data_IF_958781051174
#
_entry.id   IF_958781051174
#
_cell.length_a   1.000
_cell.length_b   1.000
_cell.length_c   1.000
_cell.angle_alpha   90.00
_cell.angle_beta   90.00
_cell.angle_gamma   90.00
#
_symmetry.space_group_name_H-M   'P 1'
#
loop_
_entity.id
_entity.type
_entity.pdbx_description
1 polymer ?
#
# COMPACT_ATOMS: atom_id res chain seq x y z
N UNK A 1 5.91 12.74 -61.76
CA UNK A 1 5.41 12.90 -60.57
C UNK A 1 5.00 11.49 -60.10
N UNK A 2 5.73 10.50 -59.30
CA UNK A 2 5.28 9.76 -58.69
C UNK A 2 4.55 9.47 -56.99
N UNK A 3 3.15 9.39 -57.29
CA UNK A 3 2.40 9.20 -56.22
C UNK A 3 2.96 8.64 -55.17
N UNK A 4 3.49 9.05 -53.81
CA UNK A 4 3.76 8.20 -52.70
C UNK A 4 2.63 7.98 -52.15
N UNK A 5 3.00 6.25 -52.08
CA UNK A 5 1.99 5.58 -51.22
C UNK A 5 1.83 6.31 -50.16
N UNK A 6 0.15 5.84 -49.64
CA UNK A 6 0.05 6.28 -48.42
C UNK A 6 0.55 5.46 -46.94
N UNK A 7 1.12 6.37 -46.75
CA UNK A 7 1.79 5.22 -45.05
C UNK A 7 1.18 5.01 -44.46
N UNK A 8 0.74 3.59 -44.23
CA UNK A 8 -0.11 2.81 -43.50
C UNK A 8 1.06 2.88 -41.95
N UNK A 9 0.48 3.27 -41.04
CA UNK A 9 1.25 3.08 -40.15
C UNK A 9 1.23 1.56 -39.62
N UNK A 10 2.53 1.55 -39.40
CA UNK A 10 3.30 -0.19 -39.88
C UNK A 10 2.70 -0.91 -38.44
N UNK A 11 1.99 -1.69 -38.44
CA UNK A 11 1.75 -2.56 -36.91
C UNK A 11 2.84 -2.89 -35.85
N UNK A 12 3.01 -2.33 -34.92
CA UNK A 12 3.96 -1.73 -34.35
C UNK A 12 3.58 -3.21 -32.82
N UNK A 13 4.30 -4.28 -33.12
CA UNK A 13 4.34 -5.54 -32.36
C UNK A 13 5.00 -4.85 -30.89
N UNK A 14 4.69 -5.54 -29.52
CA UNK A 14 5.09 -5.37 -28.17
C UNK A 14 5.26 -6.52 -27.19
N UNK A 15 6.33 -6.36 -27.05
CA UNK A 15 6.52 -8.34 -26.57
C UNK A 15 5.65 -8.21 -25.22
N UNK A 16 5.28 -6.98 -24.70
CA UNK A 16 4.09 -6.96 -23.48
C UNK A 16 3.07 -7.30 -23.78
N UNK A 17 2.59 -7.40 -25.01
CA UNK A 17 1.09 -7.97 -25.42
C UNK A 17 1.39 -9.32 -25.86
N UNK A 18 2.67 -10.52 -25.98
CA UNK A 18 2.78 -11.22 -26.47
C UNK A 18 2.35 -13.00 -25.20
N UNK A 19 1.98 -13.78 -25.37
CA UNK A 19 2.39 -14.61 -25.04
C UNK A 19 3.30 -15.27 -24.82
N UNK A 20 4.65 -14.70 -24.17
CA UNK A 20 6.09 -14.47 -24.56
C UNK A 20 6.43 -16.01 -24.22
N UNK A 21 6.12 -17.36 -23.76
CA UNK A 21 5.90 -18.71 -23.71
C UNK A 21 5.97 -19.52 -24.98
N UNK A 22 4.78 -19.32 -25.70
CA UNK A 22 4.03 -19.70 -26.47
C UNK A 22 4.74 -18.72 -27.83
N UNK A 23 5.04 -17.59 -27.78
CA UNK A 23 5.57 -16.94 -28.74
C UNK A 23 7.15 -17.63 -28.80
N UNK A 24 7.56 -17.74 -27.81
CA UNK A 24 9.25 -18.33 -28.14
C UNK A 24 9.18 -19.84 -28.74
N UNK A 25 8.38 -20.29 -28.18
CA UNK A 25 8.42 -21.90 -28.73
C UNK A 25 8.11 -21.73 -30.32
N UNK A 26 7.10 -21.10 -30.68
CA UNK A 26 6.50 -20.97 -32.10
C UNK A 26 7.74 -20.84 -33.14
N UNK A 27 8.17 -19.50 -32.42
CA UNK A 27 9.39 -18.99 -33.38
C UNK A 27 10.59 -19.56 -33.22
N UNK A 28 10.77 -20.26 -31.94
CA UNK A 28 11.74 -21.59 -32.60
C UNK A 28 12.10 -22.40 -33.61
N UNK A 29 10.50 -23.44 -33.33
CA UNK A 29 10.34 -23.93 -34.70
C UNK A 29 10.16 -23.19 -36.08
N UNK A 30 9.83 -22.15 -35.97
CA UNK A 30 9.96 -21.52 -37.20
C UNK A 30 11.08 -21.32 -38.01
N UNK A 31 12.12 -20.89 -37.01
CA UNK A 31 13.92 -20.71 -36.70
C UNK A 31 14.32 -21.98 -37.83
N UNK A 32 14.16 -23.19 -36.88
CA UNK A 32 14.55 -24.26 -37.72
C UNK A 32 14.11 -24.66 -38.45
N UNK A 33 13.09 -24.55 -38.92
CA UNK A 33 12.18 -24.67 -40.08
C UNK A 33 13.08 -23.97 -40.93
N UNK A 34 13.15 -22.17 -41.22
CA UNK A 34 13.97 -21.72 -42.40
C UNK A 34 14.89 -22.09 -42.27
N UNK A 35 15.83 -22.52 -41.12
CA UNK A 35 17.59 -23.08 -41.32
C UNK A 35 17.52 -23.68 -41.92
N UNK A 36 16.80 -24.87 -42.32
CA UNK A 36 16.81 -26.44 -42.91
C UNK A 36 16.65 -26.22 -44.80
N UNK A 37 15.13 -24.87 -45.15
CA UNK A 37 14.84 -24.64 -46.25
C UNK A 37 16.25 -23.70 -46.71
N UNK A 38 16.47 -22.72 -45.78
CA UNK A 38 17.58 -21.60 -46.51
C UNK A 38 18.84 -22.26 -46.83
N UNK A 39 19.40 -23.84 -46.72
CA UNK A 39 20.16 -24.31 -47.02
C UNK A 39 20.10 -25.11 -48.55
N UNK A 40 18.84 -24.44 -49.26
CA UNK A 40 18.66 -24.63 -50.43
C UNK A 40 18.16 -23.60 -51.32
N UNK A 41 18.16 -22.52 -50.95
CA UNK A 41 16.80 -22.06 -51.40
C UNK A 41 18.02 -20.74 -52.33
N UNK A 42 17.63 -21.24 -54.11
CA UNK A 42 18.02 -19.91 -55.05
C UNK A 42 17.36 -18.69 -54.85
N UNK A 43 16.06 -18.26 -54.54
CA UNK A 43 15.89 -17.24 -54.36
C UNK A 43 15.94 -16.03 -52.92
N UNK A 44 16.89 -15.59 -52.27
CA UNK A 44 16.96 -15.25 -50.93
C UNK A 44 15.89 -14.01 -50.66
N UNK A 45 15.18 -13.54 -51.82
CA UNK A 45 14.16 -12.28 -51.71
C UNK A 45 12.82 -12.88 -51.35
N UNK A 46 12.35 -13.96 -51.92
CA UNK A 46 11.65 -14.79 -51.61
C UNK A 46 11.52 -15.57 -50.51
N UNK A 47 12.39 -15.89 -50.02
CA UNK A 47 12.69 -16.81 -48.75
C UNK A 47 12.66 -15.49 -47.84
N UNK A 48 13.25 -13.79 -47.66
CA UNK A 48 13.33 -12.94 -46.56
C UNK A 48 11.51 -12.54 -46.79
N UNK A 49 10.57 -12.60 -47.35
CA UNK A 49 9.52 -12.49 -47.67
C UNK A 49 7.97 -13.72 -47.25
N UNK A 50 8.59 -15.15 -47.26
CA UNK A 50 7.83 -15.60 -46.63
C UNK A 50 8.61 -15.30 -44.91
N UNK A 51 9.71 -15.40 -44.64
CA UNK A 51 10.56 -15.14 -43.38
C UNK A 51 9.35 -13.94 -42.43
N UNK A 52 9.29 -13.15 -42.99
CA UNK A 52 8.41 -12.16 -42.76
C UNK A 52 6.86 -12.28 -42.23
N UNK A 53 6.65 -12.62 -43.25
CA UNK A 53 5.18 -13.62 -43.42
C UNK A 53 4.64 -14.63 -42.24
N UNK A 54 5.73 -15.62 -41.89
CA UNK A 54 5.82 -16.35 -41.16
C UNK A 54 6.00 -15.33 -39.58
N UNK A 55 6.82 -14.48 -39.34
CA UNK A 55 6.97 -13.60 -38.14
C UNK A 55 5.51 -13.02 -37.56
N UNK A 56 4.84 -12.39 -39.16
CA UNK A 56 3.70 -11.99 -38.73
C UNK A 56 2.84 -12.97 -38.15
N UNK A 57 2.91 -13.92 -38.72
CA UNK A 57 1.14 -14.81 -38.37
C UNK A 57 1.90 -15.38 -36.71
N UNK A 58 3.05 -15.51 -36.62
CA UNK A 58 3.34 -16.39 -34.71
C UNK A 58 3.49 -15.10 -34.10
N UNK A 59 3.13 -13.75 -34.29
CA UNK A 59 2.96 -12.62 -34.08
C UNK A 59 1.36 -12.68 -33.91
N UNK A 60 0.65 -12.97 -34.71
CA UNK A 60 -0.97 -13.11 -34.70
C UNK A 60 -1.31 -14.44 -33.34
N UNK A 61 -0.78 -15.16 -34.06
CA UNK A 61 -1.42 -16.78 -32.98
C UNK A 61 -0.85 -16.17 -31.34
N UNK A 62 0.05 -14.92 -31.30
CA UNK A 62 0.72 -15.64 -29.47
C UNK A 62 0.36 -13.93 -29.36
N UNK A 63 -1.12 -13.04 -29.95
CA UNK A 63 -1.33 -11.98 -29.23
C UNK A 63 -2.27 -12.66 -27.59
N UNK A 64 -1.74 -11.80 -26.64
CA UNK A 64 -2.88 -11.70 -25.36
C UNK A 64 -3.83 -10.97 -25.73
N UNK A 65 -4.78 -12.11 -25.75
CA UNK A 65 -6.62 -11.33 -25.83
C UNK A 65 -6.63 -10.07 -25.08
N UNK A 66 -7.08 -8.96 -25.14
CA UNK A 66 -7.01 -7.88 -24.19
C UNK A 66 -8.37 -8.28 -23.75
N UNK A 67 -8.68 -9.08 -22.48
CA UNK A 67 -9.46 -9.30 -21.82
C UNK A 67 -9.86 -7.84 -21.06
N UNK A 68 -11.51 -7.38 -21.77
CA UNK A 68 -11.69 -5.78 -21.30
C UNK A 68 -12.46 -6.24 -19.79
N UNK A 69 -11.35 -6.29 -18.58
CA UNK A 69 -12.24 -6.24 -17.39
C UNK A 69 -12.62 -4.76 -17.36
N UNK A 70 -14.18 -4.95 -17.11
CA UNK A 70 -14.63 -3.53 -17.35
C UNK A 70 -14.15 -2.54 -15.81
N UNK A 71 -14.27 -1.45 -16.02
CA UNK A 71 -14.22 -0.83 -14.69
C UNK A 71 -14.95 -1.73 -13.38
N UNK A 72 -14.32 -2.15 -12.80
CA UNK A 72 -14.81 -2.93 -11.45
C UNK A 72 -14.81 -1.63 -10.55
N UNK A 73 -16.19 -1.32 -9.83
CA UNK A 73 -15.99 -0.53 -8.09
C UNK A 73 -15.54 -1.25 -7.78
N UNK A 74 -14.98 0.17 -6.81
CA UNK A 74 -13.51 -0.07 -5.19
C UNK A 74 -14.70 -1.75 -4.40
N UNK A 75 -13.58 -2.33 -4.08
CA UNK A 75 -13.64 -3.59 -3.56
C UNK A 75 -14.74 -3.36 -2.27
N UNK A 76 -14.63 -2.09 -1.55
CA UNK A 76 -15.60 -1.58 -0.44
C UNK A 76 -16.86 -1.46 -1.05
N UNK A 77 -16.79 -1.16 -2.36
CA UNK A 77 -18.42 -0.88 -3.22
C UNK A 77 -19.35 -1.53 -3.21
N UNK A 78 -20.88 -1.66 -2.23
CA UNK A 78 -21.26 -3.09 -2.21
C UNK A 78 -23.08 -2.37 -2.95
N UNK A 79 -24.12 -3.14 -3.48
CA UNK A 79 -25.14 -2.98 -3.91
C UNK A 79 -25.80 -2.71 -2.49
N UNK A 80 -25.83 -2.42 -1.98
CA UNK A 80 -26.61 -2.07 -1.19
C UNK A 80 -26.27 -0.34 -1.00
N UNK A 81 -24.64 -0.10 -0.58
CA UNK A 81 -24.32 1.65 -0.94
C UNK A 81 -25.14 1.94 -2.35
N UNK A 82 -24.51 1.11 -3.48
CA UNK A 82 -25.54 1.99 -4.74
C UNK A 82 -26.68 2.23 -4.08
N UNK A 83 -28.01 1.17 -3.67
CA UNK A 83 -28.96 1.41 -3.49
C UNK A 83 -29.42 2.86 -2.76
N UNK A 84 -28.28 2.82 -1.27
CA UNK A 84 -28.32 4.05 -0.60
C UNK A 84 -28.12 5.51 -1.42
N UNK A 85 -26.96 5.21 -1.88
CA UNK A 85 -26.41 6.59 -2.71
C UNK A 85 -27.85 7.04 -3.93
N UNK A 86 -28.41 6.17 -4.67
CA UNK A 86 -29.60 6.08 -5.15
C UNK A 86 -30.56 6.73 -4.45
N UNK A 87 -31.12 6.11 -3.51
CA UNK A 87 -32.33 6.50 -2.49
C UNK A 87 -31.55 8.58 -2.32
N UNK A 88 -30.00 8.92 -1.65
CA UNK A 88 -30.06 9.62 -1.40
C UNK A 88 -29.78 10.69 -1.93
N UNK A 89 -29.50 10.45 -3.70
CA UNK A 89 -29.79 11.19 -4.73
C UNK A 89 -31.22 11.67 -5.28
N UNK A 90 -32.29 10.64 -4.80
CA UNK A 90 -33.84 10.89 -5.17
C UNK A 90 -34.32 11.89 -4.05
N UNK A 91 -33.85 11.38 -2.93
CA UNK A 91 -34.05 13.05 -1.71
C UNK A 91 -33.51 14.48 -2.18
N UNK A 92 -32.01 14.35 -2.08
CA UNK A 92 -31.31 15.81 -3.07
C UNK A 92 -32.87 16.22 -3.18
N UNK A 93 -32.74 15.31 -5.26
CA UNK A 93 -33.59 16.02 -6.05
C UNK A 93 -34.77 16.54 -5.49
N UNK A 94 -35.34 16.14 -4.97
CA UNK A 94 -36.85 16.19 -4.31
C UNK A 94 -37.01 17.24 -3.04
N UNK A 95 -35.53 17.10 -2.56
CA UNK A 95 -35.19 18.84 -1.67
C UNK A 95 -35.08 20.03 -2.84
N UNK A 96 -34.60 19.68 -4.01
CA UNK A 96 -34.05 20.76 -4.85
C UNK A 96 -35.09 21.34 -5.58
N UNK A 97 -36.19 20.73 -5.76
CA UNK A 97 -37.16 21.26 -6.38
C UNK A 97 -38.65 21.17 -6.18
N UNK A 98 -38.69 21.38 -4.54
CA UNK A 98 -39.44 21.56 -4.04
C UNK A 98 -39.63 23.01 -3.69
N UNK A 99 -40.55 24.09 -3.89
CA UNK A 99 -41.02 25.40 -4.56
C UNK A 99 -41.91 26.06 -2.29
N UNK A 100 -42.40 24.97 -2.21
CA UNK A 100 -43.12 25.40 -0.52
C UNK A 100 -42.48 25.35 0.30
N UNK A 101 -41.97 26.08 1.33
CA UNK A 101 -40.70 26.27 2.17
C UNK A 101 -40.81 25.55 3.45
N UNK A 102 -42.47 25.28 3.82
CA UNK A 102 -42.47 24.75 4.95
C UNK A 102 -42.11 22.78 4.72
N UNK A 103 -42.82 22.47 3.17
CA UNK A 103 -42.38 20.89 2.88
C UNK A 103 -41.08 20.95 2.34
N UNK A 104 -40.11 21.87 1.85
CA UNK A 104 -38.38 22.12 1.48
C UNK A 104 -37.92 21.71 3.17
N UNK A 105 -38.50 22.72 4.16
CA UNK A 105 -37.53 22.23 5.36
C UNK A 105 -37.70 20.88 6.02
N UNK A 106 -38.73 20.24 6.07
CA UNK A 106 -39.20 18.67 5.82
C UNK A 106 -38.44 17.92 5.36
N UNK A 107 -38.33 18.07 3.85
CA UNK A 107 -37.35 17.17 2.93
C UNK A 107 -35.96 17.44 3.43
N UNK A 108 -35.69 18.32 3.67
CA UNK A 108 -34.35 18.51 3.68
C UNK A 108 -33.69 17.76 5.07
N UNK A 109 -34.42 18.03 6.37
CA UNK A 109 -34.15 17.61 7.42
C UNK A 109 -33.97 15.90 7.24
N UNK A 110 -35.01 15.50 6.40
CA UNK A 110 -35.13 14.38 6.08
C UNK A 110 -34.18 13.54 5.16
N UNK A 111 -33.78 14.41 3.93
CA UNK A 111 -32.26 14.27 3.12
C UNK A 111 -31.33 14.36 3.73
N UNK A 112 -31.09 15.09 4.87
CA UNK A 112 -29.85 15.40 5.13
C UNK A 112 -29.33 14.36 6.58
N UNK A 113 -30.63 14.13 7.01
CA UNK A 113 -30.45 12.32 8.03
C UNK A 113 -30.29 11.04 7.32
N UNK A 114 -30.37 10.86 6.01
CA UNK A 114 -30.31 9.36 5.21
C UNK A 114 -28.80 9.92 4.63
N UNK A 115 -28.44 11.39 4.35
CA UNK A 115 -27.10 11.10 3.71
C UNK A 115 -25.93 10.98 4.60
N UNK A 116 -26.16 11.60 5.92
CA UNK A 116 -25.49 11.00 7.37
C UNK A 116 -25.45 9.49 7.36
N UNK A 117 -26.64 8.52 7.41
CA UNK A 117 -26.69 7.25 7.28
C UNK A 117 -25.49 6.85 6.23
N UNK A 118 -25.81 7.12 4.88
CA UNK A 118 -25.12 6.83 3.92
C UNK A 118 -23.51 6.85 4.37
N UNK A 119 -23.45 8.26 4.31
CA UNK A 119 -21.92 8.56 4.86
C UNK A 119 -21.37 7.57 6.00
N UNK A 120 -22.14 7.44 6.88
CA UNK A 120 -21.28 6.45 7.76
C UNK A 120 -21.24 5.14 7.92
N UNK A 121 -22.16 4.88 6.91
CA UNK A 121 -22.55 3.19 6.08
C UNK A 121 -21.04 3.10 4.63
N UNK A 122 -20.40 4.25 4.24
CA UNK A 122 -19.26 4.86 4.02
C UNK A 122 -18.34 4.00 4.64
N UNK A 123 -17.97 4.75 5.40
CA UNK A 123 -17.25 4.96 6.60
C UNK A 123 -16.91 3.17 6.87
N UNK A 124 -17.73 2.96 7.60
CA UNK A 124 -17.85 1.60 7.92
C UNK A 124 -17.38 0.39 6.25
N UNK A 125 -17.82 0.36 5.48
CA UNK A 125 -17.27 -0.26 4.66
C UNK A 125 -16.01 -0.51 4.09
N UNK A 126 -15.43 1.25 3.92
CA UNK A 126 -14.16 0.67 3.66
C UNK A 126 -13.55 0.35 4.85
N UNK A 127 -13.88 0.24 5.86
CA UNK A 127 -13.09 0.00 7.39
C UNK A 127 -13.48 -1.31 7.86
N UNK A 128 -14.37 -2.15 7.23
CA UNK A 128 -14.52 -3.75 7.00
C UNK A 128 -13.48 -4.19 5.83
N UNK A 129 -13.26 -3.65 5.13
CA UNK A 129 -12.74 -3.92 3.83
C UNK A 129 -11.25 -4.15 4.08
N UNK A 130 -10.79 -3.16 4.68
CA UNK A 130 -9.43 -3.00 5.59
C UNK A 130 -9.01 -3.82 6.38
N UNK A 131 -9.79 -4.76 7.27
CA UNK A 131 -10.01 -5.26 8.12
C UNK A 131 -9.95 -6.88 7.45
N UNK A 132 -10.72 -6.70 6.53
CA UNK A 132 -10.96 -8.15 6.07
C UNK A 132 -9.47 -8.35 5.08
N UNK A 133 -9.09 -7.29 4.42
CA UNK A 133 -7.53 -7.40 3.90
C UNK A 133 -6.49 -7.89 5.06
N UNK A 134 -6.70 -7.28 5.83
CA UNK A 134 -5.48 -7.26 7.00
C UNK A 134 -5.67 -8.67 7.69
N UNK A 135 -6.61 -9.23 7.96
CA UNK A 135 -6.95 -10.66 8.31
C UNK A 135 -6.56 -11.70 7.27
N UNK A 136 -6.55 -11.09 5.72
CA UNK A 136 -6.09 -12.56 4.98
C UNK A 136 -4.72 -11.78 4.92
N UNK A 137 -4.14 -10.89 5.26
CA UNK A 137 -2.35 -10.51 5.60
C UNK A 137 -1.70 -11.61 6.27
N UNK A 138 -2.67 -11.49 7.41
CA UNK A 138 -1.88 -12.79 8.61
C UNK A 138 -2.35 -13.95 8.45
N UNK A 139 -2.93 -14.26 8.28
CA UNK A 139 -3.72 -15.38 7.74
C UNK A 139 -2.55 -16.12 6.59
N UNK A 140 -2.00 -15.25 5.60
CA UNK A 140 -0.72 -15.50 5.01
C UNK A 140 0.79 -15.51 5.25
N UNK A 141 0.62 -14.61 6.38
CA UNK A 141 1.54 -14.55 6.76
C UNK A 141 1.92 -15.69 7.82
N UNK A 142 3.16 -16.01 8.04
CA UNK A 142 3.43 -17.11 9.04
C UNK A 142 3.57 -16.78 10.65
N UNK A 143 2.78 -16.05 10.99
CA UNK A 143 2.87 -15.79 12.42
C UNK A 143 2.66 -16.82 13.15
N UNK A 144 2.10 -17.84 12.73
CA UNK A 144 2.10 -19.40 13.04
C UNK A 144 3.31 -20.14 13.14
N UNK A 145 4.35 -19.44 12.23
CA UNK A 145 5.87 -20.41 12.14
C UNK A 145 6.56 -19.42 13.42
N UNK A 146 6.26 -17.95 13.44
CA UNK A 146 7.03 -17.38 14.24
C UNK A 146 6.51 -17.97 15.60
N UNK A 147 5.27 -17.82 16.04
CA UNK A 147 4.50 -18.65 17.21
C UNK A 147 4.97 -19.76 17.55
N UNK A 148 5.27 -21.02 16.57
CA UNK A 148 5.72 -22.18 16.25
C UNK A 148 6.94 -22.11 17.50
N UNK A 149 7.68 -21.22 16.33
CA UNK A 149 9.23 -20.64 16.65
C UNK A 149 9.34 -20.13 18.40
N UNK A 150 8.89 -19.61 18.87
CA UNK A 150 8.43 -19.15 20.23
C UNK A 150 7.79 -19.51 21.11
N UNK A 151 6.82 -20.66 20.94
CA UNK A 151 6.15 -21.54 21.76
C UNK A 151 7.10 -23.23 21.46
N UNK A 152 8.01 -23.12 21.11
CA UNK A 152 8.64 -24.48 20.42
C UNK A 152 9.53 -24.68 21.65
N UNK A 153 8.47 -25.65 22.40
CA UNK A 153 9.62 -26.37 24.05
C UNK A 153 10.51 -26.86 23.84
N UNK A 154 11.05 -27.15 22.73
CA UNK A 154 12.42 -27.63 22.05
C UNK A 154 13.81 -26.90 22.43
N UNK A 155 13.20 -25.59 22.14
CA UNK A 155 14.19 -24.35 22.65
C UNK A 155 13.79 -24.53 24.01
N UNK A 156 14.71 -25.29 24.42
CA UNK A 156 15.39 -24.92 26.03
C UNK A 156 16.08 -23.59 25.69
N UNK A 157 15.95 -22.98 26.28
CA UNK A 157 16.66 -21.70 26.33
C UNK A 157 17.18 -21.78 27.49
N UNK A 158 18.53 -22.71 27.99
CA UNK A 158 19.49 -23.34 28.88
C UNK A 158 20.08 -21.56 29.43
N UNK A 159 19.36 -20.89 29.73
CA UNK A 159 19.82 -19.68 30.67
C UNK A 159 21.11 -20.49 31.87
N UNK A 160 22.37 -20.49 31.32
CA UNK A 160 23.09 -20.87 32.46
C UNK A 160 23.36 -20.24 33.75
N UNK A 161 23.66 -20.69 34.64
CA UNK A 161 23.26 -20.10 36.46
C UNK A 161 24.30 -19.39 36.26
N UNK A 162 24.05 -18.07 36.68
CA UNK A 162 24.68 -16.75 36.79
C UNK A 162 25.36 -16.46 38.37
N UNK A 163 26.16 -16.17 38.72
CA UNK A 163 26.56 -15.26 39.72
C UNK A 163 26.32 -14.14 40.51
N UNK A 164 25.55 -14.60 41.57
CA UNK A 164 24.89 -13.33 42.19
C UNK A 164 26.11 -12.54 43.25
N UNK A 165 25.69 -11.64 43.24
CA UNK A 165 26.45 -10.64 44.54
C UNK A 165 26.99 -11.35 45.57
N UNK A 166 26.25 -12.15 46.28
CA UNK A 166 26.51 -13.46 47.39
C UNK A 166 27.44 -14.43 46.88
N UNK A 167 28.25 -14.30 45.69
CA UNK A 167 28.88 -15.37 45.25
C UNK A 167 28.34 -17.03 45.09
N UNK A 168 27.54 -16.82 45.03
CA UNK A 168 26.85 -18.26 44.53
C UNK A 168 26.09 -18.29 43.47
N UNK A 169 25.77 -19.28 42.80
CA UNK A 169 25.16 -19.70 41.62
C UNK A 169 23.41 -20.00 41.70
N UNK A 170 23.22 -19.30 40.95
CA UNK A 170 21.59 -19.39 40.81
C UNK A 170 21.21 -20.92 40.39
N UNK A 171 20.25 -21.54 40.91
CA UNK A 171 19.90 -23.44 40.71
C UNK A 171 19.19 -23.69 39.97
N UNK A 172 18.32 -22.94 39.43
CA UNK A 172 17.21 -23.13 38.20
C UNK A 172 17.17 -22.32 37.44
N UNK A 173 16.11 -22.19 36.28
CA UNK A 173 15.97 -21.87 35.18
C UNK A 173 14.93 -20.68 35.78
N UNK A 174 14.31 -20.65 36.09
CA UNK A 174 13.00 -19.91 37.10
C UNK A 174 14.10 -18.73 38.03
N UNK A 175 14.64 -19.07 38.75
CA UNK A 175 15.59 -18.44 39.77
C UNK A 175 16.98 -17.78 38.81
N UNK A 176 17.26 -17.93 37.97
CA UNK A 176 18.26 -17.43 36.71
C UNK A 176 17.26 -15.76 35.74
N UNK A 177 15.83 -16.55 35.76
CA UNK A 177 15.02 -15.56 34.67
C UNK A 177 14.76 -14.61 35.67
N UNK A 178 14.77 -14.89 36.62
CA UNK A 178 14.08 -13.95 37.66
C UNK A 178 15.20 -13.05 38.12
N UNK A 179 16.13 -13.58 38.15
CA UNK A 179 17.24 -12.66 38.44
C UNK A 179 17.69 -11.94 37.64
N UNK A 180 17.68 -12.12 36.62
CA UNK A 180 18.15 -11.56 35.38
C UNK A 180 17.02 -9.79 35.23
N UNK A 181 16.04 -10.32 35.11
CA UNK A 181 14.91 -9.38 34.97
C UNK A 181 14.65 -8.36 36.32
N UNK A 182 14.84 -8.72 37.87
CA UNK A 182 15.02 -8.04 38.43
C UNK A 182 16.70 -7.30 38.61
N UNK A 183 17.15 -7.43 37.73
CA UNK A 183 18.72 -6.48 37.47
C UNK A 183 18.76 -5.61 36.78
N UNK A 184 17.77 -6.19 35.69
CA UNK A 184 17.90 -5.11 34.57
C UNK A 184 16.14 -4.02 34.63
N UNK A 185 15.83 -4.61 35.41
CA UNK A 185 14.65 -3.62 35.59
C UNK A 185 13.86 -4.02 37.29
N UNK A 186 14.91 -2.72 37.86
CA UNK A 186 14.39 -3.26 39.57
C UNK A 186 13.31 -2.41 39.88
N UNK A 187 12.59 -3.61 40.94
CA UNK A 187 11.17 -3.11 41.24
C UNK A 187 11.42 -2.19 42.07
N UNK A 188 10.85 -1.15 41.65
CA UNK A 188 10.30 0.47 42.19
C UNK A 188 9.65 -0.02 43.06
N UNK A 189 9.60 0.45 44.46
CA UNK A 189 8.81 0.19 45.84
C UNK A 189 7.99 1.50 45.07
N UNK A 190 6.19 0.81 45.59
CA UNK A 190 5.02 2.03 45.38
C UNK A 190 5.25 3.26 46.48
N UNK A 191 6.54 2.88 46.96
CA UNK A 191 6.92 4.60 48.18
C UNK A 191 7.54 5.51 47.43
N UNK A 192 7.73 4.82 46.09
CA UNK A 192 9.15 5.19 45.75
C UNK A 192 8.73 6.66 44.47
N UNK A 193 8.63 8.26 45.57
CA UNK A 193 8.80 9.04 45.46
C UNK A 193 9.29 10.08 44.53
N UNK A 194 9.34 9.78 42.80
CA UNK A 194 10.13 10.58 41.80
C UNK A 194 9.85 11.71 42.61
N UNK A 195 10.90 12.18 43.47
CA UNK A 195 11.46 13.85 43.89
C UNK A 195 11.73 14.46 42.71
N UNK A 196 11.00 14.86 42.21
CA UNK A 196 10.96 15.98 41.03
C UNK A 196 11.64 16.73 40.84
N UNK A 197 12.28 17.09 42.26
CA UNK A 197 13.08 18.53 42.78
C UNK A 197 14.03 18.37 42.80
N UNK A 198 14.37 16.65 42.96
CA UNK A 198 16.20 15.96 42.99
C UNK A 198 16.30 15.22 42.00
N UNK A 199 15.80 15.22 40.43
CA UNK A 199 16.12 15.18 39.26
C UNK A 199 17.22 16.71 39.09
N UNK A 200 18.55 16.06 38.75
CA UNK A 200 19.59 17.14 37.95
C UNK A 200 18.46 18.04 37.28
N UNK A 201 18.09 19.24 37.13
CA UNK A 201 17.75 19.58 36.04
C UNK A 201 18.64 19.84 35.01
N UNK A 202 17.79 18.31 34.04
CA UNK A 202 18.90 18.14 32.50
C UNK A 202 18.98 19.56 32.51
N UNK A 203 19.77 19.79 31.94
CA UNK A 203 20.35 21.37 31.54
C UNK A 203 19.60 20.53 29.76
N UNK A 204 18.06 21.06 30.09
CA UNK A 204 17.18 20.48 28.60
C UNK A 204 17.60 22.37 27.70
N UNK A 205 19.20 21.88 27.30
CA UNK A 205 19.75 23.04 26.58
C UNK A 205 18.11 23.47 25.19
N UNK A 206 17.98 24.09 25.69
CA UNK A 206 16.94 24.67 25.08
C UNK A 206 17.37 24.73 22.89
N UNK A 207 16.56 24.77 22.41
CA UNK A 207 16.94 23.81 20.79
C UNK A 207 17.44 25.71 20.49
N UNK A 208 18.50 25.73 19.92
CA UNK A 208 19.04 27.26 19.38
C UNK A 208 18.16 27.72 18.18
N UNK A 209 17.60 28.95 18.23
CA UNK A 209 16.66 29.38 16.94
C UNK A 209 17.73 28.87 15.34
N UNK A 210 19.15 28.93 15.20
CA UNK A 210 19.36 28.31 13.98
C UNK A 210 18.98 26.79 14.03
N UNK A 211 18.89 26.00 14.69
CA UNK A 211 18.35 24.27 14.71
C UNK A 211 16.82 24.16 14.04
N UNK A 212 16.14 25.44 14.93
CA UNK A 212 14.77 25.30 14.71
C UNK A 212 14.82 25.72 13.36
N UNK A 213 15.35 27.23 13.07
CA UNK A 213 15.10 27.17 11.57
C UNK A 213 15.72 26.08 10.03
N UNK A 214 16.65 25.09 11.25
CA UNK A 214 17.33 24.29 9.99
C UNK A 214 16.35 23.00 10.07
N UNK A 215 15.19 22.87 10.50
CA UNK A 215 14.20 21.78 11.02
C UNK A 215 13.10 22.05 10.20
N UNK A 216 12.82 23.27 10.08
CA UNK A 216 11.73 24.20 9.34
C UNK A 216 11.81 23.82 8.08
N UNK A 217 13.51 24.17 7.86
CA UNK A 217 14.01 24.46 6.16
C UNK A 217 14.09 22.80 5.78
N UNK A 218 14.11 22.10 6.77
CA UNK A 218 14.50 20.77 5.91
C UNK A 218 12.75 19.91 5.85
N UNK A 219 12.19 20.50 5.93
CA UNK A 219 10.59 19.41 5.66
C UNK A 219 10.65 19.80 4.09
N UNK A 220 9.74 18.32 3.92
CA UNK A 220 9.41 18.28 2.45
C UNK A 220 8.04 19.28 2.07
N UNK A 221 8.03 19.62 1.32
CA UNK A 221 6.44 20.68 1.03
C UNK A 221 5.69 19.62 0.44
N UNK A 222 4.59 19.48 1.29
CA UNK A 222 3.87 18.20 1.38
C UNK A 222 2.26 18.59 1.59
N UNK A 223 1.78 17.72 1.78
CA UNK A 223 0.38 18.09 2.03
C UNK A 223 0.12 18.13 3.65
N UNK A 224 -0.76 19.06 4.13
CA UNK A 224 -1.14 19.29 5.56
C UNK A 224 -1.08 18.32 6.61
N UNK A 225 -1.24 17.99 7.45
CA UNK A 225 -1.68 17.05 8.79
C UNK A 225 -2.47 17.48 9.17
N UNK A 226 -3.16 16.45 10.05
CA UNK A 226 -4.84 16.43 10.53
C UNK A 226 -5.19 17.79 11.32
N UNK A 227 -3.80 18.54 11.65
CA UNK A 227 -4.14 20.41 12.25
C UNK A 227 -4.22 21.16 10.71
N UNK A 228 -4.22 20.57 9.44
CA UNK A 228 -4.44 21.50 8.28
C UNK A 228 -3.13 22.68 8.25
N UNK A 229 -2.12 22.50 8.88
CA UNK A 229 -1.11 23.44 8.76
C UNK A 229 0.02 23.11 7.44
N UNK A 230 0.40 24.13 7.02
CA UNK A 230 0.93 23.61 5.71
C UNK A 230 2.67 24.15 6.09
N UNK A 231 3.81 23.51 5.45
CA UNK A 231 5.04 24.04 5.77
C UNK A 231 5.54 25.64 5.91
N UNK A 232 4.92 25.62 4.35
CA UNK A 232 5.22 27.23 4.28
C UNK A 232 4.40 28.38 5.14
N UNK A 233 3.19 28.35 6.24
CA UNK A 233 2.54 28.08 7.25
C UNK A 233 3.50 28.49 8.70
N UNK A 234 4.18 27.56 8.20
CA UNK A 234 5.17 27.41 9.40
C UNK A 234 5.92 28.11 9.61
N UNK A 235 6.75 28.50 7.96
CA UNK A 235 8.04 29.54 8.00
C UNK A 235 7.43 30.56 7.98
N UNK A 236 6.33 30.92 7.75
CA UNK A 236 5.96 32.28 8.37
C UNK A 236 5.65 32.86 9.36
N UNK A 237 5.14 31.99 10.55
CA UNK A 237 5.20 31.94 11.52
C UNK A 237 6.10 32.49 12.35
N UNK A 238 7.47 31.13 12.10
CA UNK A 238 8.68 31.53 12.41
C UNK A 238 9.50 32.82 12.04
N UNK A 239 9.70 33.51 10.56
CA UNK A 239 9.74 34.49 10.36
C UNK A 239 9.30 35.70 10.40
N UNK A 240 7.88 35.70 11.10
CA UNK A 240 7.30 36.97 12.37
C UNK A 240 7.82 36.99 13.43
N UNK A 241 8.12 35.92 14.06
CA UNK A 241 8.59 35.86 15.48
C UNK A 241 9.70 36.56 15.78
N UNK A 242 10.76 36.75 14.52
CA UNK A 242 12.36 37.11 14.25
C UNK A 242 12.07 38.49 13.89
N UNK A 243 11.40 38.92 14.20
CA UNK A 243 10.89 40.48 13.37
C UNK A 243 10.72 41.34 14.93
#
# INVERSE_FOLDING_TARGET
MGKRSPFTPRKRWKLENLKILDFRRDLSLMVSTFRDLAAYADNIEGLVAEFEEGLETICELNVKKKVYRGKSNAIWWSNKLESMRSRVRALRRRFQRTRDPSERLRREVYYKAEYAKYKLMMKQAKQNKFLEFLESVIQKNKLGEVKNVITDKSVSVNLHRLRQENGEFTSSYEETRDYLIKYNFPSIDESYEINLDLLPDSEVMDFETDEIEACITAMRKGAPGIDCWSTEFLEEIFHVDKE
#
